data_IF_017485702024
#
_entry.id   IF_017485702024
#
_cell.length_a   1.000
_cell.length_b   1.000
_cell.length_c   1.000
_cell.angle_alpha   90.00
_cell.angle_beta   90.00
_cell.angle_gamma   90.00
#
_symmetry.space_group_name_H-M   'P 1'
#
loop_
_entity.id
_entity.type
_entity.pdbx_description
1 polymer ?
#
# COMPACT_ATOMS: atom_id res chain seq x y z
N UNK A 1 22.54 15.63 5.39
CA UNK A 1 22.23 14.19 5.54
C UNK A 1 22.95 13.41 4.26
N UNK A 2 23.51 12.74 4.83
CA UNK A 2 24.58 12.27 3.35
C UNK A 2 24.05 11.01 2.44
N UNK A 3 24.88 11.08 1.68
CA UNK A 3 23.93 10.00 0.66
C UNK A 3 24.08 8.68 1.03
N UNK A 4 24.52 8.21 2.15
CA UNK A 4 24.96 7.32 2.81
C UNK A 4 23.94 6.22 3.43
N UNK A 5 23.43 7.51 3.66
CA UNK A 5 21.83 7.54 5.18
C UNK A 5 20.49 6.93 4.09
N UNK A 6 20.31 7.51 2.47
CA UNK A 6 19.47 7.21 1.92
C UNK A 6 19.67 5.89 1.49
N UNK A 7 21.19 5.29 1.70
CA UNK A 7 21.09 4.28 0.94
C UNK A 7 21.05 3.18 1.75
N UNK A 8 21.46 3.26 3.32
CA UNK A 8 21.18 2.12 4.43
C UNK A 8 19.57 2.06 4.19
N UNK A 9 18.80 2.98 4.33
CA UNK A 9 17.32 2.90 4.15
C UNK A 9 16.92 2.29 3.37
N UNK A 10 17.30 2.96 2.25
CA UNK A 10 16.85 1.88 1.14
C UNK A 10 17.04 0.28 1.13
N UNK A 11 18.58 -0.08 1.60
CA UNK A 11 18.82 -1.35 1.80
C UNK A 11 17.86 -2.08 2.71
N UNK A 12 17.71 -1.48 3.75
CA UNK A 12 16.94 -1.81 5.11
C UNK A 12 15.41 -1.87 4.36
N UNK A 13 15.18 -1.34 3.70
CA UNK A 13 13.47 -1.73 3.28
C UNK A 13 13.47 -2.84 2.08
N UNK A 14 14.66 -3.51 2.31
CA UNK A 14 14.77 -4.55 1.34
C UNK A 14 14.94 -5.72 1.97
N UNK A 15 15.67 -5.65 3.05
CA UNK A 15 16.34 -6.46 4.46
C UNK A 15 14.50 -6.82 5.49
N UNK A 16 13.95 -5.70 5.66
CA UNK A 16 12.84 -5.91 6.49
C UNK A 16 12.08 -6.90 5.88
N UNK A 17 11.59 -6.94 4.72
CA UNK A 17 10.39 -8.01 4.22
C UNK A 17 11.35 -9.35 4.54
N UNK A 18 12.54 -9.66 4.07
CA UNK A 18 13.41 -11.01 3.98
C UNK A 18 13.34 -11.65 5.07
N UNK A 19 13.57 -10.41 6.33
CA UNK A 19 13.21 -10.96 7.83
C UNK A 19 11.89 -11.44 8.28
N UNK A 20 10.76 -10.51 7.97
CA UNK A 20 9.95 -10.74 7.62
C UNK A 20 9.51 -12.23 7.95
N UNK A 21 9.70 -12.60 6.28
CA UNK A 21 9.59 -14.00 5.90
C UNK A 21 10.11 -14.65 6.36
N UNK A 22 11.27 -14.66 6.98
CA UNK A 22 12.55 -15.85 7.41
C UNK A 22 11.49 -16.40 9.10
N UNK A 23 10.85 -14.92 9.45
CA UNK A 23 9.83 -15.19 10.46
C UNK A 23 9.18 -15.99 10.13
N UNK A 24 8.45 -16.05 9.48
CA UNK A 24 6.98 -16.32 9.50
C UNK A 24 7.09 -18.07 8.70
N UNK A 25 8.05 -18.29 7.81
CA UNK A 25 8.66 -19.52 7.53
C UNK A 25 9.11 -20.23 8.77
N UNK A 26 9.78 -19.68 9.63
CA UNK A 26 10.37 -20.62 10.77
C UNK A 26 9.47 -20.60 11.99
N UNK A 27 8.40 -20.03 11.98
CA UNK A 27 6.98 -19.54 13.09
C UNK A 27 6.01 -20.58 12.53
N UNK A 28 5.98 -20.93 11.42
CA UNK A 28 5.25 -21.99 10.43
C UNK A 28 3.26 -21.64 10.74
N UNK A 29 2.81 -20.24 10.82
CA UNK A 29 1.69 -20.22 11.03
C UNK A 29 0.44 -20.99 10.98
N UNK A 30 0.87 -21.83 9.42
CA UNK A 30 -0.48 -22.59 9.17
C UNK A 30 -0.88 -23.92 9.61
N UNK A 31 0.27 -24.14 10.41
CA UNK A 31 0.27 -25.51 11.39
C UNK A 31 -0.98 -25.66 12.66
N UNK A 32 -1.63 -26.69 12.67
CA UNK A 32 -2.78 -26.19 13.59
C UNK A 32 -2.50 -26.23 15.18
N UNK A 33 -0.88 -26.19 15.25
CA UNK A 33 -0.43 -26.06 16.49
C UNK A 33 -0.70 -24.45 17.15
N UNK A 34 -0.76 -23.65 16.23
CA UNK A 34 -0.94 -22.08 16.58
C UNK A 34 -2.62 -21.71 16.53
N UNK A 35 -3.37 -22.73 16.53
CA UNK A 35 -4.70 -23.18 16.98
C UNK A 35 -5.24 -22.06 16.17
N UNK A 36 -6.97 -22.01 16.49
CA UNK A 36 -7.64 -21.52 15.53
C UNK A 36 -7.34 -20.47 14.62
N UNK A 37 -7.98 -19.57 13.76
CA UNK A 37 -7.63 -18.00 13.07
C UNK A 37 -8.22 -17.37 13.95
N UNK A 38 -7.63 -15.97 13.95
CA UNK A 38 -7.47 -15.37 14.87
C UNK A 38 -7.06 -15.58 15.99
N UNK A 39 -6.41 -16.57 16.38
CA UNK A 39 -5.75 -16.69 18.00
C UNK A 39 -5.04 -15.51 18.23
N UNK A 40 -4.54 -15.14 19.57
CA UNK A 40 -3.82 -14.05 19.70
C UNK A 40 -2.69 -14.14 19.37
N UNK A 41 -1.99 -15.16 19.22
CA UNK A 41 -0.41 -15.69 18.43
C UNK A 41 -0.64 -15.70 17.44
N UNK A 42 -1.32 -15.79 16.52
CA UNK A 42 -1.72 -15.21 14.75
C UNK A 42 -2.24 -13.88 14.75
N UNK A 43 -2.42 -12.92 15.68
CA UNK A 43 -2.66 -12.11 15.37
C UNK A 43 -1.51 -11.45 15.49
N UNK A 44 -0.94 -11.76 16.59
CA UNK A 44 0.97 -11.02 17.10
C UNK A 44 1.79 -11.30 16.28
N UNK A 45 1.59 -12.34 15.40
CA UNK A 45 2.49 -12.44 14.10
C UNK A 45 2.55 -11.86 13.27
N UNK A 46 0.79 -11.64 12.73
CA UNK A 46 0.33 -10.88 11.70
C UNK A 46 1.00 -9.34 11.84
N UNK A 47 0.78 -8.98 13.17
CA UNK A 47 0.83 -7.37 13.38
C UNK A 47 2.72 -7.31 12.91
N UNK A 48 3.64 -8.60 13.68
CA UNK A 48 5.03 -8.35 13.44
C UNK A 48 5.35 -8.65 11.94
N UNK A 49 4.51 -9.15 11.09
CA UNK A 49 5.00 -9.44 9.57
C UNK A 49 4.43 -8.26 9.12
N UNK A 50 3.52 -7.57 9.56
CA UNK A 50 2.79 -6.53 8.29
C UNK A 50 3.88 -5.29 8.97
N UNK A 51 4.56 -5.11 9.73
CA UNK A 51 5.76 -3.92 10.19
C UNK A 51 6.75 -4.07 9.73
N UNK A 52 7.76 -5.57 9.84
CA UNK A 52 8.45 -5.70 9.36
C UNK A 52 8.45 -5.57 7.66
N UNK A 53 7.09 -6.47 7.05
CA UNK A 53 7.23 -6.74 5.42
C UNK A 53 6.88 -5.84 4.68
N UNK A 54 6.13 -4.52 5.16
CA UNK A 54 4.80 -3.73 4.42
C UNK A 54 5.06 -2.56 5.01
N UNK A 55 5.34 -2.13 6.22
CA UNK A 55 4.85 -0.30 7.46
C UNK A 55 6.86 -0.25 7.09
N UNK A 56 7.13 -0.74 7.88
CA UNK A 56 8.93 -0.40 8.07
C UNK A 56 9.00 0.34 6.86
N UNK A 57 9.65 -1.06 5.37
CA UNK A 57 9.79 -0.67 4.22
C UNK A 57 9.14 0.56 3.46
N UNK A 58 7.61 0.36 3.75
CA UNK A 58 7.15 1.99 3.15
C UNK A 58 7.17 3.04 3.79
N UNK A 59 7.38 3.24 5.03
CA UNK A 59 8.06 4.50 5.38
C UNK A 59 9.40 4.51 5.21
N UNK A 60 10.58 3.71 5.26
CA UNK A 60 11.56 4.16 4.82
C UNK A 60 11.98 4.65 3.08
N UNK A 61 10.70 3.98 2.01
CA UNK A 61 11.15 4.40 1.03
C UNK A 61 10.16 5.84 0.52
N UNK A 62 8.84 6.07 1.62
CA UNK A 62 8.52 7.23 1.95
C UNK A 62 9.68 8.22 1.95
N UNK A 63 10.24 8.12 2.99
CA UNK A 63 11.06 9.16 3.99
C UNK A 63 12.14 9.74 3.05
N UNK A 64 12.86 8.58 2.61
CA UNK A 64 14.33 7.92 1.13
C UNK A 64 13.53 9.58 -0.20
N UNK A 65 12.25 9.02 -0.58
CA UNK A 65 11.74 9.64 -1.73
C UNK A 65 11.27 11.04 -1.26
N UNK A 66 10.55 11.52 -0.60
CA UNK A 66 10.31 13.00 0.41
C UNK A 66 11.77 13.71 0.51
N UNK A 67 12.33 12.96 1.05
CA UNK A 67 13.88 13.72 1.31
C UNK A 67 14.76 14.02 0.04
N UNK A 68 14.48 13.18 -0.68
CA UNK A 68 15.15 13.26 -2.70
C UNK A 68 14.53 14.73 -3.17
N UNK A 69 13.36 14.84 -2.92
CA UNK A 69 12.17 15.84 -4.06
C UNK A 69 12.66 17.08 -2.73
N UNK A 70 12.84 17.34 -1.22
CA UNK A 70 12.94 18.29 -1.08
C UNK A 70 14.82 18.59 -0.53
N UNK A 71 15.44 17.77 -1.27
CA UNK A 71 16.83 18.19 -1.77
C UNK A 71 16.83 18.92 -3.15
N UNK A 72 16.25 17.97 -4.25
CA UNK A 72 15.79 18.73 -5.58
C UNK A 72 15.00 20.19 -5.84
N UNK A 73 14.26 20.27 -4.90
CA UNK A 73 13.17 21.66 -4.77
C UNK A 73 14.08 22.73 -4.17
N UNK A 74 14.92 22.10 -3.37
CA UNK A 74 15.82 23.35 -2.42
C UNK A 74 14.70 23.53 -1.29
N UNK A 75 14.03 22.52 -0.77
CA UNK A 75 12.86 22.58 0.71
C UNK A 75 12.91 22.36 1.89
N UNK A 76 12.85 23.11 2.86
CA UNK A 76 13.35 22.13 4.28
C UNK A 76 12.96 20.92 4.84
N UNK A 77 11.23 21.59 4.41
CA UNK A 77 10.55 20.65 5.14
C UNK A 77 9.89 19.21 4.22
N UNK A 78 9.75 18.17 4.14
CA UNK A 78 9.51 16.72 3.68
C UNK A 78 8.15 16.59 3.65
N UNK A 79 7.59 17.80 4.33
CA UNK A 79 5.63 17.42 4.11
C UNK A 79 5.47 18.94 3.95
N UNK A 80 4.83 19.73 3.21
CA UNK A 80 4.48 20.82 2.38
C UNK A 80 2.56 20.71 3.06
N UNK A 81 2.34 22.25 3.39
CA UNK A 81 0.75 22.25 3.27
C UNK A 81 0.24 21.25 2.52
N UNK A 82 0.69 21.74 1.34
CA UNK A 82 0.02 20.81 -0.12
C UNK A 82 0.03 19.78 0.17
N UNK A 83 0.67 19.37 0.56
CA UNK A 83 0.61 17.58 0.57
C UNK A 83 0.09 17.41 2.19
N UNK A 84 0.23 17.70 3.10
CA UNK A 84 -0.78 17.90 4.04
C UNK A 84 -1.96 17.88 3.69
N UNK A 85 -2.37 19.04 2.81
CA UNK A 85 -3.57 19.09 2.28
C UNK A 85 -4.33 17.63 1.95
N UNK A 86 -3.39 16.92 0.54
CA UNK A 86 -3.72 15.92 -0.10
C UNK A 86 -4.02 14.86 0.78
N UNK A 87 -2.82 14.48 1.71
CA UNK A 87 -3.57 13.11 1.93
C UNK A 87 -4.88 13.46 3.14
N UNK A 88 -4.92 14.35 3.71
CA UNK A 88 -6.33 14.96 4.35
C UNK A 88 -7.89 14.61 3.00
N UNK A 89 -7.68 15.31 2.14
CA UNK A 89 -8.39 15.05 1.01
C UNK A 89 -8.62 13.41 0.39
N UNK A 90 -7.14 13.17 0.15
CA UNK A 90 -7.17 11.51 -0.01
C UNK A 90 -7.69 10.47 0.82
N UNK A 91 -7.38 11.00 2.50
CA UNK A 91 -7.83 10.13 3.21
C UNK A 91 -9.10 10.04 3.24
N UNK A 92 -10.18 11.26 3.58
CA UNK A 92 -11.70 11.51 3.58
C UNK A 92 -12.00 10.85 2.11
N UNK A 93 -12.04 11.04 1.01
CA UNK A 93 -12.07 10.15 -0.63
C UNK A 93 -12.25 8.80 0.19
N UNK A 94 -10.93 8.34 0.45
CA UNK A 94 -10.81 6.60 0.65
C UNK A 94 -11.49 6.08 2.20
N UNK A 95 -12.01 6.99 2.80
CA UNK A 95 -12.86 6.70 4.07
C UNK A 95 -14.15 6.44 3.88
N UNK A 96 -14.91 7.62 3.23
CA UNK A 96 -15.63 6.84 2.19
C UNK A 96 -16.42 6.25 1.17
N UNK A 97 -15.21 6.20 0.29
CA UNK A 97 -14.72 5.25 -0.67
C UNK A 97 -15.73 4.01 -0.39
N UNK A 98 -16.15 3.32 -0.96
CA UNK A 98 -16.82 1.95 -0.35
C UNK A 98 -18.27 1.58 0.20
N UNK A 99 -18.42 2.96 0.62
CA UNK A 99 -19.24 2.94 1.77
C UNK A 99 -20.99 2.82 1.02
N UNK A 100 -21.20 3.11 -0.32
CA UNK A 100 -22.29 2.62 -1.27
C UNK A 100 -22.47 1.31 -1.79
N UNK A 101 -21.37 1.42 -2.50
CA UNK A 101 -21.63 -0.15 -3.31
C UNK A 101 -21.79 -2.06 -3.19
N UNK A 102 -22.02 -2.06 -1.22
CA UNK A 102 -22.12 -3.32 -0.84
C UNK A 102 -21.05 -4.85 -1.79
N UNK A 103 -20.07 -4.17 -2.90
CA UNK A 103 -18.95 -4.63 -3.31
C UNK A 103 -18.21 -4.06 -2.52
N UNK A 104 -17.21 -4.32 -2.51
CA UNK A 104 -15.70 -4.13 -1.78
C UNK A 104 -15.16 -3.42 -3.03
N UNK A 105 -15.02 -2.39 -3.62
CA UNK A 105 -14.37 -1.54 -4.24
C UNK A 105 -13.07 -1.11 -4.05
N UNK A 106 -12.26 -1.73 -4.58
CA UNK A 106 -10.35 -1.12 -4.27
C UNK A 106 -10.54 0.62 -4.73
N UNK A 107 -10.88 1.37 -4.55
CA UNK A 107 -10.96 2.53 -4.80
C UNK A 107 -9.69 3.02 -4.22
N UNK A 108 -8.88 2.60 -3.20
CA UNK A 108 -7.25 2.77 -2.93
C UNK A 108 -6.25 2.65 -4.40
N UNK A 109 -6.72 1.63 -5.04
CA UNK A 109 -6.17 1.86 -6.41
C UNK A 109 -6.24 3.16 -7.26
N UNK A 110 -7.18 3.55 -7.39
CA UNK A 110 -7.77 4.77 -8.20
C UNK A 110 -7.14 5.93 -7.92
N UNK A 111 -7.09 6.41 -6.11
CA UNK A 111 -6.70 7.24 -5.32
C UNK A 111 -5.14 7.30 -5.28
N UNK A 112 -4.55 6.35 -5.45
CA UNK A 112 -3.22 5.41 -5.13
C UNK A 112 -2.60 6.62 -6.92
N UNK A 113 -2.99 6.03 -8.08
CA UNK A 113 -2.54 6.49 -8.69
C UNK A 113 -2.47 8.31 -8.99
N UNK A 114 -3.32 8.73 -8.23
CA UNK A 114 -3.41 10.57 -8.37
C UNK A 114 -2.44 10.55 -7.26
N UNK A 115 -2.23 10.12 -6.05
CA UNK A 115 -1.29 10.58 -4.98
C UNK A 115 0.22 10.59 -5.47
N UNK A 116 -0.05 9.03 -5.79
CA UNK A 116 1.92 8.69 -6.25
C UNK A 116 1.94 9.79 -7.85
N UNK A 117 1.29 10.03 -8.54
CA UNK A 117 1.55 11.11 -9.85
C UNK A 117 2.00 12.57 -9.61
N UNK A 118 1.17 13.13 -8.68
CA UNK A 118 1.65 14.29 -8.09
C UNK A 118 2.65 14.51 -6.90
N UNK A 119 2.41 13.97 -5.99
CA UNK A 119 2.93 13.57 -4.53
C UNK A 119 3.60 13.01 -4.16
N UNK A 120 3.52 11.47 -4.19
CA UNK A 120 4.59 9.89 -3.95
C UNK A 120 3.93 9.36 -2.61
N UNK A 121 4.92 8.47 -2.44
CA UNK A 121 4.61 7.73 -1.30
C UNK A 121 4.35 7.95 0.10
N UNK A 122 4.90 9.42 0.64
CA UNK A 122 4.64 9.77 1.91
C UNK A 122 3.28 9.98 1.93
N UNK A 123 2.22 10.60 0.82
CA UNK A 123 1.42 11.39 1.08
C UNK A 123 0.33 10.21 0.59
N UNK A 124 0.74 8.89 0.16
CA UNK A 124 0.04 7.42 0.10
C UNK A 124 -0.11 6.74 1.71
N UNK A 125 1.05 7.02 2.12
CA UNK A 125 1.23 6.37 3.01
C UNK A 125 0.34 7.04 3.91
N UNK A 126 0.29 8.37 4.14
CA UNK A 126 -0.25 9.52 5.54
C UNK A 126 -2.07 9.07 4.92
N UNK A 127 -2.30 9.55 3.86
CA UNK A 127 -3.71 8.87 3.53
C UNK A 127 -4.37 7.75 3.66
N UNK A 128 -3.78 6.83 3.48
CA UNK A 128 -4.16 5.44 3.17
C UNK A 128 -4.10 4.69 4.78
N UNK A 129 -3.68 5.12 5.65
CA UNK A 129 -3.34 4.67 7.16
C UNK A 129 -4.35 5.39 7.77
N UNK A 130 -4.52 6.92 7.66
CA UNK A 130 -5.58 7.83 8.66
C UNK A 130 -6.88 7.76 7.87
N UNK A 131 -6.78 7.29 6.59
CA UNK A 131 -8.57 6.84 5.80
C UNK A 131 -9.11 5.99 6.41
N UNK A 132 -8.05 4.67 6.73
CA UNK A 132 -8.89 2.94 6.84
C UNK A 132 -9.04 3.64 8.62
N UNK A 133 -8.80 4.21 9.24
CA UNK A 133 -8.91 4.19 10.62
C UNK A 133 -10.26 5.30 10.77
N UNK A 134 -10.13 5.64 9.67
CA UNK A 134 -11.79 7.24 9.75
C UNK A 134 -12.72 6.05 8.93
N UNK A 135 -12.51 5.46 7.79
CA UNK A 135 -13.12 4.38 7.38
C UNK A 135 -14.32 3.55 8.46
N UNK A 136 -13.28 2.98 9.05
CA UNK A 136 -13.35 1.85 10.08
C UNK A 136 -14.57 2.62 11.14
N UNK A 137 -13.81 3.98 11.85
CA UNK A 137 -14.84 4.68 13.17
C UNK A 137 -16.26 4.97 12.27
N UNK A 138 -15.81 5.51 11.22
CA UNK A 138 -17.72 5.44 10.39
C UNK A 138 -18.36 4.48 10.09
N UNK A 139 -18.09 3.24 10.14
CA UNK A 139 -18.87 1.93 9.76
C UNK A 139 -18.34 1.91 8.86
N UNK A 140 -17.13 1.77 7.57
CA UNK A 140 -17.11 1.55 6.36
C UNK A 140 -16.24 0.38 6.06
N UNK A 141 -16.10 -0.18 7.03
CA UNK A 141 -15.42 -1.33 6.96
C UNK A 141 -15.80 -2.72 8.47
N UNK A 142 -16.74 -3.14 7.60
CA UNK A 142 -17.87 -3.90 8.84
C UNK A 142 -17.46 -5.08 8.88
N UNK A 143 -16.37 -5.43 7.60
CA UNK A 143 -15.57 -6.71 7.76
C UNK A 143 -14.62 -7.10 8.01
N UNK A 144 -14.23 -5.91 9.32
CA UNK A 144 -13.08 -5.67 10.45
C UNK A 144 -13.83 -6.08 11.73
N UNK A 145 -14.55 -7.11 11.95
CA UNK A 145 -15.14 -6.73 13.74
C UNK A 145 -13.94 -7.04 14.86
N UNK A 146 -12.86 -7.21 14.55
CA UNK A 146 -11.94 -7.48 15.62
C UNK A 146 -10.61 -5.96 15.79
N UNK A 147 -11.47 -5.31 16.90
CA UNK A 147 -10.87 -3.91 16.43
C UNK A 147 -9.07 -3.87 17.06
N UNK A 148 -8.44 -4.80 17.78
CA UNK A 148 -7.32 -4.64 17.64
C UNK A 148 -6.27 -5.06 16.17
N UNK A 149 -7.34 -5.53 15.31
CA UNK A 149 -6.66 -5.45 13.65
C UNK A 149 -6.64 -3.85 13.13
N UNK A 150 -7.41 -2.79 13.60
CA UNK A 150 -7.64 -1.79 12.54
C UNK A 150 -6.49 -1.10 12.90
N UNK A 151 -4.93 -0.68 13.69
CA UNK A 151 -3.98 -0.25 13.54
C UNK A 151 -3.60 -0.72 12.42
N UNK A 152 -3.62 -2.32 12.49
CA UNK A 152 -2.46 -3.69 11.50
C UNK A 152 -3.55 -3.10 10.06
N UNK A 153 -4.39 -2.97 10.29
CA UNK A 153 -4.99 -2.71 8.94
C UNK A 153 -4.99 -1.67 8.21
N UNK A 154 -4.97 -0.61 9.25
CA UNK A 154 -3.94 0.67 8.47
C UNK A 154 -2.95 0.77 7.97
N UNK A 155 -1.90 -0.37 8.80
CA UNK A 155 -0.28 -0.29 8.07
C UNK A 155 -0.32 -0.94 6.94
N UNK A 156 -1.16 -2.35 6.72
CA UNK A 156 -1.37 -2.83 5.61
C UNK A 156 -2.00 -1.78 4.58
N UNK A 157 -2.67 -0.96 4.24
CA UNK A 157 -3.35 -0.38 3.36
C UNK A 157 -2.66 0.65 3.44
N UNK A 158 -1.99 1.74 4.62
CA UNK A 158 -0.33 2.42 4.26
C UNK A 158 0.20 2.44 3.56
N UNK A 159 0.96 0.75 4.04
CA UNK A 159 2.06 0.66 3.42
C UNK A 159 1.99 -0.21 1.87
N UNK A 160 1.22 -0.89 1.74
CA UNK A 160 1.19 -1.47 0.44
C UNK A 160 0.67 -0.28 -1.00
N UNK A 161 0.02 0.52 -0.06
CA UNK A 161 -0.04 1.74 -1.19
C UNK A 161 0.93 2.87 -1.50
N UNK A 162 1.91 3.51 -0.27
CA UNK A 162 2.53 3.62 -0.67
C UNK A 162 3.96 2.68 -1.27
N UNK A 163 4.31 1.74 -1.29
CA UNK A 163 5.23 0.76 -1.59
C UNK A 163 4.85 0.83 -3.26
N UNK A 164 3.22 0.81 -3.57
CA UNK A 164 3.08 1.23 -5.17
C UNK A 164 3.15 1.61 -5.28
N UNK A 165 2.95 3.30 -4.65
CA UNK A 165 3.40 4.75 -5.11
C UNK A 165 4.83 5.22 -5.59
N UNK A 166 5.78 4.12 -4.69
CA UNK A 166 7.37 4.58 -4.97
C UNK A 166 7.58 3.76 -6.41
N UNK A 167 6.90 2.41 -6.32
CA UNK A 167 7.45 1.57 -7.37
C UNK A 167 6.56 2.67 -8.70
N UNK A 168 5.92 2.86 -8.92
CA UNK A 168 5.53 3.72 -9.94
C UNK A 168 5.89 4.83 -10.50
N UNK A 169 7.11 5.56 -9.40
CA UNK A 169 7.65 6.76 -9.98
C UNK A 169 9.02 6.09 -10.26
N UNK A 170 9.32 4.76 -9.72
CA UNK A 170 10.40 4.49 -10.25
C UNK A 170 10.81 3.75 -11.57
N UNK A 171 9.92 3.25 -12.01
CA UNK A 171 9.44 2.49 -13.57
C UNK A 171 9.48 4.05 -13.88
N UNK A 172 8.94 5.17 -13.55
CA UNK A 172 8.69 6.17 -14.96
C UNK A 172 9.98 6.72 -15.14
N UNK A 173 10.79 7.09 -13.65
CA UNK A 173 11.64 7.50 -14.13
C UNK A 173 12.89 6.55 -14.76
N UNK A 174 12.97 5.25 -14.69
CA UNK A 174 13.89 4.36 -15.38
C UNK A 174 13.35 4.28 -17.08
N UNK A 175 12.11 4.31 -17.10
CA UNK A 175 11.76 4.35 -19.25
C UNK A 175 11.15 5.47 -19.70
N UNK A 176 11.25 6.56 -18.97
CA UNK A 176 10.78 7.82 -19.71
C UNK A 176 9.36 8.03 -19.94
N UNK A 177 9.25 8.66 -20.98
CA UNK A 177 8.06 9.12 -21.53
C UNK A 177 7.73 8.18 -23.10
N UNK A 178 8.93 7.39 -23.14
CA UNK A 178 8.86 7.00 -24.78
C UNK A 178 8.41 5.91 -24.74
N UNK A 179 8.50 5.07 -24.10
CA UNK A 179 7.85 3.74 -23.59
C UNK A 179 6.48 3.24 -22.45
N UNK A 180 5.60 4.48 -22.87
CA UNK A 180 4.57 4.49 -22.40
C UNK A 180 3.71 2.96 -21.78
N UNK A 181 3.55 2.35 -22.69
CA UNK A 181 2.99 0.94 -22.60
C UNK A 181 3.55 -0.06 -22.02
N UNK A 182 5.16 0.12 -22.10
CA UNK A 182 5.65 -1.28 -21.15
C UNK A 182 6.01 -0.50 -19.63
N UNK A 183 5.83 0.78 -19.81
CA UNK A 183 5.87 1.30 -18.25
C UNK A 183 4.58 0.84 -17.50
N UNK A 184 3.68 1.42 -18.49
CA UNK A 184 2.08 1.15 -17.97
C UNK A 184 2.01 0.06 -17.21
N UNK A 185 2.14 -1.31 -18.18
CA UNK A 185 2.47 -2.75 -17.92
C UNK A 185 3.32 -3.35 -17.10
N UNK A 186 4.18 -2.58 -16.91
CA UNK A 186 5.23 -2.95 -15.40
C UNK A 186 4.39 -2.59 -14.46
N UNK A 187 4.09 -1.21 -14.21
CA UNK A 187 3.50 -0.21 -13.21
C UNK A 187 2.34 -1.17 -12.71
N UNK A 188 1.64 -1.78 -13.82
CA UNK A 188 0.05 -2.44 -13.17
C UNK A 188 0.38 -3.72 -13.31
N UNK A 189 1.66 -4.45 -13.83
CA UNK A 189 1.60 -5.86 -12.88
C UNK A 189 2.33 -5.71 -11.88
N UNK A 190 3.25 -4.42 -11.54
CA UNK A 190 3.72 -4.95 -10.15
C UNK A 190 2.99 -4.29 -8.83
N UNK A 191 1.81 -3.51 -9.24
CA UNK A 191 1.33 -3.35 -8.18
C UNK A 191 0.29 -4.14 -7.86
N UNK A 192 -0.26 -4.80 -8.32
CA UNK A 192 -1.24 -5.91 -8.72
C UNK A 192 -0.39 -7.08 -7.79
N UNK A 193 0.58 -7.27 -8.07
CA UNK A 193 1.81 -8.78 -7.67
C UNK A 193 1.90 -8.13 -6.12
N UNK A 194 1.94 -6.91 -5.97
CA UNK A 194 2.62 -6.16 -4.11
C UNK A 194 1.31 -6.54 -3.20
N UNK A 195 0.12 -6.02 -4.38
CA UNK A 195 -1.04 -5.73 -3.58
C UNK A 195 -1.46 -6.99 -3.03
N UNK A 196 -1.79 -8.08 -4.35
CA UNK A 196 -2.10 -9.77 -3.43
C UNK A 196 -1.05 -10.30 -2.69
N UNK A 197 0.50 -10.53 -3.03
CA UNK A 197 1.25 -11.05 -1.94
C UNK A 197 1.40 -10.26 -0.49
N UNK A 198 0.88 -8.87 -0.38
CA UNK A 198 1.00 -8.41 1.18
C UNK A 198 -0.66 -8.39 1.61
N UNK A 199 -1.71 -8.49 0.75
CA UNK A 199 -2.80 -8.43 1.61
C UNK A 199 -3.38 -10.09 1.76
N UNK A 200 -3.90 -10.39 0.80
CA UNK A 200 -4.76 -11.60 0.56
C UNK A 200 -3.88 -12.80 0.98
N UNK A 201 -2.59 -12.73 0.30
CA UNK A 201 -1.71 -14.43 0.75
C UNK A 201 -0.96 -14.01 2.54
N UNK A 202 -0.51 -13.13 2.61
CA UNK A 202 0.28 -12.67 4.14
C UNK A 202 -0.75 -12.69 5.51
N UNK A 203 -1.80 -12.22 5.14
CA UNK A 203 -3.40 -12.30 5.66
C UNK A 203 -3.88 -13.96 5.65
N UNK A 204 -3.63 -14.60 4.48
CA UNK A 204 -4.38 -16.09 4.47
C UNK A 204 -3.31 -17.12 5.41
N UNK A 205 -2.26 -16.85 4.86
CA UNK A 205 -0.71 -17.73 5.77
C UNK A 205 -0.79 -17.94 6.77
N UNK A 206 -0.61 -16.32 7.60
CA UNK A 206 -0.58 -16.29 9.03
C UNK A 206 -1.91 -16.40 9.87
N UNK A 207 -3.16 -15.69 9.47
CA UNK A 207 -4.19 -15.11 10.18
C UNK A 207 -5.00 -16.33 10.35
N UNK A 208 -4.63 -17.64 9.16
CA UNK A 208 -5.59 -18.89 9.17
C UNK A 208 -5.13 -19.71 9.09
N UNK A 209 -5.36 -21.11 9.70
CA UNK A 209 -4.84 -22.64 9.28
C UNK A 209 -4.87 -22.96 8.06
N UNK A 210 -4.09 -23.84 7.78
CA UNK A 210 -3.63 -24.01 5.90
C UNK A 210 -5.01 -24.30 5.30
N UNK A 211 -5.97 -25.37 5.80
CA UNK A 211 -7.40 -25.48 4.44
C UNK A 211 -8.10 -23.79 4.56
N UNK A 212 -8.24 -23.32 5.93
CA UNK A 212 -9.00 -21.95 5.45
C UNK A 212 -8.03 -20.63 4.87
N UNK A 213 -6.16 -21.01 4.90
CA UNK A 213 -6.11 -19.80 3.91
C UNK A 213 -6.14 -19.93 2.71
N UNK A 214 -6.22 -21.74 2.29
CA UNK A 214 -6.85 -21.71 0.63
C UNK A 214 -7.79 -21.44 0.40
N UNK A 215 -8.73 -21.70 1.25
CA UNK A 215 -9.91 -21.10 0.89
C UNK A 215 -10.20 -18.90 0.79
N UNK A 216 -9.98 -18.97 1.55
CA UNK A 216 -9.77 -17.11 1.74
C UNK A 216 -8.80 -16.76 0.47
N UNK A 217 -7.71 -17.31 0.50
CA UNK A 217 -6.80 -16.54 -1.08
C UNK A 217 -7.65 -16.75 -2.09
N UNK A 218 -8.08 -18.02 -2.14
CA UNK A 218 -9.23 -18.34 -3.28
C UNK A 218 -10.51 -17.87 -3.45
N UNK A 219 -11.01 -17.12 -2.38
CA UNK A 219 -12.12 -16.50 -2.79
C UNK A 219 -11.89 -15.20 -2.72
N UNK A 220 -10.57 -14.56 -2.33
CA UNK A 220 -10.07 -13.20 -2.64
C UNK A 220 -9.99 -12.94 -3.85
N UNK A 221 -9.02 -14.00 -4.79
CA UNK A 221 -8.70 -14.16 -5.79
C UNK A 221 -10.69 -14.34 -6.72
N UNK A 222 -11.37 -14.74 -6.51
CA UNK A 222 -12.54 -15.13 -7.38
C UNK A 222 -13.59 -13.80 -6.98
N UNK A 223 -13.86 -13.21 -5.82
CA UNK A 223 -14.66 -12.05 -5.23
C UNK A 223 -14.11 -11.15 -5.57
N UNK A 224 -13.09 -10.57 -4.97
CA UNK A 224 -13.09 -8.72 -4.44
C UNK A 224 -11.93 -8.73 -5.23
N UNK A 225 -10.94 -9.43 -6.06
CA UNK A 225 -9.82 -9.30 -6.02
C UNK A 225 -9.73 -8.73 -8.15
N UNK A 226 -10.33 -9.45 -8.51
CA UNK A 226 -10.93 -8.87 -10.01
C UNK A 226 -11.28 -7.81 -10.14
N UNK A 227 -11.77 -7.25 -9.03
CA UNK A 227 -12.47 -5.75 -8.94
C UNK A 227 -10.98 -5.10 -8.55
N UNK A 228 -10.08 -5.00 -7.65
CA UNK A 228 -8.63 -4.31 -7.65
C UNK A 228 -8.23 -4.39 -8.69
N UNK A 229 -7.98 -4.87 -9.58
CA UNK A 229 -7.60 -5.43 -11.01
C UNK A 229 -7.86 -4.18 -11.75
N UNK A 230 -8.99 -4.29 -12.06
CA UNK A 230 -9.06 -3.36 -12.78
C UNK A 230 -9.61 -1.91 -12.31
N UNK A 231 -9.73 -1.49 -11.41
CA UNK A 231 -9.68 -0.06 -10.08
C UNK A 231 -8.02 0.51 -10.42
N UNK A 232 -6.71 -0.79 -10.34
CA UNK A 232 -6.01 -0.27 -10.68
C UNK A 232 -5.34 -0.11 -11.73
N UNK A 233 -5.91 -0.89 -12.55
CA UNK A 233 -5.88 -0.27 -14.25
C UNK A 233 -6.04 1.11 -14.59
N UNK A 234 -7.68 1.35 -14.60
CA UNK A 234 -8.21 2.27 -15.01
C UNK A 234 -7.64 3.67 -13.64
N UNK A 235 -7.08 3.31 -12.72
CA UNK A 235 -6.46 4.50 -11.50
C UNK A 235 -5.10 4.40 -12.12
N UNK A 236 -3.78 4.34 -12.84
CA UNK A 236 -2.94 3.80 -13.34
C UNK A 236 -3.16 4.94 -14.92
N UNK A 237 -4.17 4.46 -15.60
CA UNK A 237 -4.45 5.13 -16.66
C UNK A 237 -4.75 6.72 -16.62
N UNK A 238 -5.67 6.90 -15.39
CA UNK A 238 -6.09 7.86 -15.21
C UNK A 238 -5.21 8.94 -14.65
N UNK A 239 -4.23 8.59 -14.17
CA UNK A 239 -3.16 9.16 -13.19
C UNK A 239 -2.52 9.66 -14.07
N UNK A 240 -1.73 8.82 -15.03
CA UNK A 240 -0.99 9.19 -16.46
C UNK A 240 -1.52 10.27 -17.50
N UNK A 241 -2.88 10.10 -17.33
CA UNK A 241 -3.34 10.89 -18.39
C UNK A 241 -3.51 12.49 -17.90
N UNK A 242 -3.90 12.61 -16.21
CA UNK A 242 -3.44 14.11 -15.73
C UNK A 242 -2.17 14.16 -15.63
N UNK A 243 -1.10 13.16 -15.23
CA UNK A 243 0.08 13.66 -15.44
C UNK A 243 0.28 14.39 -16.94
N UNK A 244 0.29 13.62 -17.84
CA UNK A 244 0.46 15.02 -19.00
C UNK A 244 0.02 15.81 -19.49
N UNK A 245 -1.65 16.06 -18.87
CA UNK A 245 -2.09 17.55 -18.79
C UNK A 245 -1.91 18.29 -18.01
N UNK A 246 -0.95 17.58 -16.78
CA UNK A 246 -0.63 19.08 -15.74
C UNK A 246 -0.18 20.17 -16.54
N UNK A 247 1.06 19.94 -17.77
CA UNK A 247 1.29 21.53 -18.21
C UNK A 247 0.20 22.42 -18.87
N UNK A 248 -0.63 21.74 -18.85
CA UNK A 248 -2.20 22.38 -19.53
C UNK A 248 -2.63 23.25 -18.25
N UNK A 249 -3.03 22.89 -17.07
CA UNK A 249 -3.29 23.28 -15.87
C UNK A 249 -2.68 24.57 -15.39
N UNK A 250 -1.14 24.44 -15.71
CA UNK A 250 -0.45 25.40 -14.99
C UNK A 250 -0.86 27.26 -15.72
N UNK A 251 -1.70 27.41 -15.00
CA UNK A 251 -2.60 29.12 -15.27
C UNK A 251 -1.43 29.87 -13.84
#
# INVERSE_FOLDING_TARGET
MSNKTIYILKLASLLTPILGLVIIVMARPWEPSWGPGYSVQRIGLYTLSVILMIFVPACFLSYTCAKQKALRENIEDLITVRELSASAVAAAIYAVGGFLTGINIDLPALITAFTAVFYGPLVSLTAFSIGFIIRWLIGGAPWLSIPILVPVIAMVDGGIWAINSYVYHLIRNLFGEKNIFLRLALAIGLIIVIHFACEPVLYGIVMLPWPASIAYITYAALSWYPTAIIFTIVGVIAGESLSRAKPMFRI
#
